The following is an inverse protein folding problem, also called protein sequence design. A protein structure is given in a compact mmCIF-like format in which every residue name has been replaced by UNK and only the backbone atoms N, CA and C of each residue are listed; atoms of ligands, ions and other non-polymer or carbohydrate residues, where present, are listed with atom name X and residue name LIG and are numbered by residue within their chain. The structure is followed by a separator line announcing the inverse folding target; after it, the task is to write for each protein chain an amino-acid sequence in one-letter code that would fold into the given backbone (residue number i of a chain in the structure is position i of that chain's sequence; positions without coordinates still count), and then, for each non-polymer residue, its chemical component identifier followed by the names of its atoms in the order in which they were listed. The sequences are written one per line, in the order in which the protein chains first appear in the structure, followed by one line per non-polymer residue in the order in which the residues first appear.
data_IF_892575553541
#
_entry.id   IF_892575553541
#
_cell.length_a   1.000
_cell.length_b   1.000
_cell.length_c   1.000
_cell.angle_alpha   90.00
_cell.angle_beta   90.00
_cell.angle_gamma   90.00
#
_symmetry.space_group_name_H-M   'P 1'
#
loop_
_entity.id
_entity.type
_entity.pdbx_description
1 polymer ?
#
# COMPACT_ATOMS: atom_id res chain seq x y z
N UNK A 1 -12.11 21.55 3.82
CA UNK A 1 -11.09 21.15 4.87
C UNK A 1 -10.57 19.79 4.11
N UNK A 2 -9.84 19.55 3.51
CA UNK A 2 -9.71 17.88 3.17
C UNK A 2 -7.99 18.05 3.26
N UNK A 3 -7.51 17.27 4.31
CA UNK A 3 -6.17 16.94 4.31
C UNK A 3 -6.11 15.34 4.54
N UNK A 4 -5.88 15.54 2.58
CA UNK A 4 -5.29 13.97 2.31
C UNK A 4 -4.13 14.22 2.28
N UNK A 5 -2.76 13.59 3.23
CA UNK A 5 -1.70 13.32 2.89
C UNK A 5 -1.75 11.87 1.86
N UNK A 6 -2.00 12.12 0.66
CA UNK A 6 -2.01 11.03 -0.32
C UNK A 6 -0.38 10.77 -1.04
N UNK A 7 -0.04 9.82 -0.91
CA UNK A 7 1.11 9.88 -1.87
C UNK A 7 1.05 8.51 -2.48
N UNK A 8 0.69 8.89 -3.84
CA UNK A 8 0.50 8.18 -4.87
C UNK A 8 1.53 8.06 -5.07
N UNK A 9 2.15 7.00 -4.78
CA UNK A 9 3.90 6.03 -5.14
C UNK A 9 3.22 5.42 -6.11
N UNK A 10 4.34 6.02 -7.69
CA UNK A 10 4.52 5.15 -8.99
C UNK A 10 5.22 3.77 -8.63
N UNK A 11 4.42 2.55 -8.55
CA UNK A 11 5.49 1.44 -8.66
C UNK A 11 6.42 1.26 -9.93
N UNK A 12 7.54 2.29 -9.99
CA UNK A 12 8.88 1.96 -10.94
C UNK A 12 9.55 0.38 -10.65
N UNK A 13 9.21 -0.47 -11.62
CA UNK A 13 9.97 -1.23 -11.79
C UNK A 13 9.18 -3.05 -11.17
N UNK A 14 8.17 -3.15 -10.87
CA UNK A 14 7.50 -4.32 -10.01
C UNK A 14 5.86 -4.21 -10.87
N UNK A 15 5.84 -5.31 -12.01
CA UNK A 15 4.99 -5.72 -12.51
C UNK A 15 4.22 -6.37 -11.91
N UNK A 16 3.07 -6.02 -10.78
CA UNK A 16 1.87 -6.47 -10.01
C UNK A 16 0.88 -6.42 -11.68
N UNK A 17 0.48 -7.45 -11.90
CA UNK A 17 -0.43 -7.35 -13.15
C UNK A 17 -1.57 -6.50 -12.82
N UNK A 18 -1.61 -5.30 -13.47
CA UNK A 18 -2.82 -4.33 -13.53
C UNK A 18 -2.99 -4.02 -12.54
N UNK A 19 -2.83 -2.71 -11.99
CA UNK A 19 -3.42 -1.57 -11.57
C UNK A 19 -2.48 -0.35 -11.04
N UNK A 20 -2.61 0.80 -10.55
CA UNK A 20 -1.98 1.32 -9.57
C UNK A 20 -2.48 0.95 -7.85
N UNK A 21 -1.82 1.46 -6.83
CA UNK A 21 -1.61 1.25 -6.05
C UNK A 21 -2.21 2.55 -5.12
N UNK A 22 -2.61 2.75 -4.02
CA UNK A 22 -3.01 4.16 -3.59
C UNK A 22 -3.15 3.73 -1.91
N UNK A 23 -1.89 4.96 -1.68
CA UNK A 23 -1.58 4.90 0.00
C UNK A 23 -1.85 6.10 0.24
N UNK A 24 -2.84 5.99 1.64
CA UNK A 24 -2.83 7.01 2.26
C UNK A 24 -3.02 6.90 4.09
N UNK A 25 -1.95 7.88 4.66
CA UNK A 25 -1.62 7.75 6.00
C UNK A 25 -3.08 8.38 6.58
N UNK A 26 -3.72 7.99 7.84
CA UNK A 26 -4.59 8.26 8.30
C UNK A 26 -4.69 8.84 9.99
N UNK A 27 -3.33 8.56 9.94
CA UNK A 27 -2.97 9.26 11.71
C UNK A 27 -1.61 8.76 11.45
N UNK A 28 -1.20 8.75 12.96
CA UNK A 28 0.31 8.60 13.25
C UNK A 28 0.39 7.18 13.39
N UNK A 29 0.86 6.48 12.08
CA UNK A 29 1.66 5.21 12.06
C UNK A 29 0.50 4.82 11.56
N UNK A 30 -0.76 4.77 10.75
CA UNK A 30 -1.36 4.02 10.05
C UNK A 30 -1.69 4.70 8.77
N UNK A 31 -1.91 3.18 7.99
CA UNK A 31 -1.79 3.77 6.29
C UNK A 31 -2.98 2.67 5.76
N UNK A 32 -3.31 3.12 4.88
CA UNK A 32 -4.88 2.29 4.22
C UNK A 32 -4.23 2.34 2.50
N UNK A 33 -4.29 0.84 2.36
CA UNK A 33 -3.44 0.31 1.17
C UNK A 33 -5.06 0.07 0.03
N UNK A 34 -5.05 0.74 -1.18
CA UNK A 34 -6.61 0.20 -2.48
C UNK A 34 -6.05 0.32 -3.09
N UNK A 35 -6.90 0.08 -4.55
CA UNK A 35 -6.55 -0.09 -6.07
C UNK A 35 -6.95 1.17 -5.88
N UNK A 36 -6.32 2.25 -7.12
CA UNK A 36 -6.46 3.23 -7.34
C UNK A 36 -7.46 4.05 -7.97
N UNK A 37 -8.07 2.81 -8.74
CA UNK A 37 -9.18 2.68 -9.96
C UNK A 37 -10.27 2.59 -9.35
N UNK A 38 -10.47 1.79 -7.93
CA UNK A 38 -11.61 1.28 -7.28
C UNK A 38 -11.40 2.09 -5.95
N UNK A 39 -12.01 3.18 -5.68
CA UNK A 39 -12.30 3.93 -4.50
C UNK A 39 -12.94 3.58 -3.76
N UNK A 40 -13.97 2.57 -4.56
CA UNK A 40 -14.97 1.87 -3.38
C UNK A 40 -14.51 0.09 -2.93
N UNK A 41 -12.98 -0.04 -3.45
CA UNK A 41 -12.64 -1.29 -3.16
C UNK A 41 -12.90 -1.67 -2.16
N UNK A 42 -11.99 -3.12 -1.86
CA UNK A 42 -11.34 -3.28 -0.49
C UNK A 42 -9.97 -2.26 0.08
N UNK A 43 -9.99 -1.98 0.92
CA UNK A 43 -8.78 -1.44 1.60
C UNK A 43 -8.24 -2.22 2.70
N UNK A 44 -6.88 -2.05 2.77
CA UNK A 44 -6.00 -2.88 3.30
C UNK A 44 -5.60 -1.93 4.24
N UNK A 45 -5.39 -2.13 5.93
CA UNK A 45 -5.24 -1.00 6.67
C UNK A 45 -3.90 -1.64 7.85
N UNK A 46 -2.65 -0.96 7.56
CA UNK A 46 -1.42 -1.31 8.38
C UNK A 46 -1.50 -0.31 9.38
N UNK A 47 -0.43 -0.62 10.14
CA UNK A 47 -0.06 -0.09 11.64
C UNK A 47 1.53 0.53 10.71
N UNK A 48 2.35 0.84 11.00
CA UNK A 48 3.76 1.22 10.77
C UNK A 48 4.46 -0.28 10.95
N UNK A 49 4.55 -0.29 12.18
CA UNK A 49 5.10 -1.88 12.32
C UNK A 49 4.90 -3.18 11.48
N UNK A 50 3.55 -3.26 10.97
CA UNK A 50 2.85 -4.12 10.22
C UNK A 50 3.28 -3.73 8.59
N UNK A 51 3.33 -2.54 8.16
CA UNK A 51 4.05 -2.13 6.75
C UNK A 51 5.52 -2.45 6.55
N UNK A 52 6.07 -1.92 7.70
CA UNK A 52 7.73 -2.36 7.80
C UNK A 52 7.65 -3.86 7.87
N UNK A 53 7.25 -4.77 8.14
CA UNK A 53 7.19 -5.83 8.56
C UNK A 53 6.87 -6.72 6.99
N UNK A 54 5.42 -5.78 6.36
CA UNK A 54 5.31 -6.33 5.31
C UNK A 54 6.27 -6.13 3.80
N UNK A 55 7.13 -4.91 3.86
CA UNK A 55 7.65 -4.77 3.30
C UNK A 55 9.48 -5.63 3.11
N UNK A 56 9.27 -6.08 4.51
CA UNK A 56 10.71 -6.76 4.77
C UNK A 56 9.99 -8.62 4.24
N UNK A 57 9.23 -8.83 4.35
CA UNK A 57 8.92 -10.03 4.15
C UNK A 57 8.86 -9.92 2.15
N UNK A 58 8.43 -8.90 1.96
CA UNK A 58 8.39 -9.15 0.29
C UNK A 58 10.04 -8.85 -0.55
N UNK A 59 11.00 -8.15 0.27
CA UNK A 59 11.91 -8.08 0.02
C UNK A 59 13.00 -9.27 -0.13
N UNK A 60 12.34 -10.28 1.27
CA UNK A 60 12.77 -11.52 1.55
C UNK A 60 12.26 -12.68 0.44
N UNK A 61 11.61 -12.28 -0.26
CA UNK A 61 10.93 -13.00 -1.02
C UNK A 61 10.07 -14.10 -0.62
N UNK A 62 9.12 -13.53 0.53
CA UNK A 62 8.38 -14.34 1.26
C UNK A 62 6.94 -14.80 0.48
N UNK A 63 6.53 -14.42 -0.14
CA UNK A 63 5.49 -14.63 -1.17
C UNK A 63 5.62 -14.32 -2.78
N UNK A 64 6.83 -14.79 -2.91
CA UNK A 64 7.14 -15.06 -4.43
C UNK A 64 6.50 -16.88 -4.68
N UNK A 65 6.58 -17.65 -3.66
CA UNK A 65 6.00 -18.89 -3.92
C UNK A 65 4.29 -19.50 -4.22
N UNK A 66 3.31 -17.92 -4.44
CA UNK A 66 2.35 -17.95 -3.74
C UNK A 66 1.90 -18.26 -5.44
#
# INVERSE_FOLDING_TARGET
MRNDPTAVVPARGCSFVGGALRISALGRQKFAMRRSDKPRGGTLYFTSAELDAFLDGVRRGEFDLA
#
